data_IF_597925214362
#
_entry.id   IF_597925214362
#
_cell.length_a   1.000
_cell.length_b   1.000
_cell.length_c   1.000
_cell.angle_alpha   90.00
_cell.angle_beta   90.00
_cell.angle_gamma   90.00
#
_symmetry.space_group_name_H-M   'P 1'
#
loop_
_entity.id
_entity.type
_entity.pdbx_description
1 polymer ?
#
# COMPACT_ATOMS: atom_id res chain seq x y z
N UNK A 1 32.72 -5.60 -0.59
CA UNK A 1 32.08 -4.53 -1.10
C UNK A 1 32.80 -3.88 -2.62
N UNK A 2 31.84 -4.74 -3.41
CA UNK A 2 31.99 -4.06 -4.81
C UNK A 2 31.10 -2.68 -5.32
N UNK A 3 31.47 -1.96 -5.66
CA UNK A 3 30.76 -0.68 -5.75
C UNK A 3 30.55 -0.76 -7.55
N UNK A 4 29.71 -1.22 -8.02
CA UNK A 4 29.52 -0.78 -9.30
C UNK A 4 29.83 0.25 -10.13
N UNK A 5 30.96 0.43 -10.29
CA UNK A 5 30.99 1.41 -10.88
C UNK A 5 30.67 1.62 -12.56
N UNK A 6 29.37 2.41 -12.58
CA UNK A 6 28.56 2.26 -13.76
C UNK A 6 29.60 3.30 -15.04
N UNK A 7 30.51 2.79 -15.75
CA UNK A 7 31.09 3.63 -17.11
C UNK A 7 29.94 3.97 -18.07
N UNK A 8 29.24 5.38 -18.21
CA UNK A 8 28.33 5.43 -18.67
C UNK A 8 28.30 5.61 -20.07
N UNK A 9 29.47 5.03 -21.07
CA UNK A 9 30.47 5.40 -22.04
C UNK A 9 29.66 3.78 -23.21
N UNK A 10 28.61 3.01 -22.48
CA UNK A 10 28.39 1.82 -22.94
C UNK A 10 27.03 1.88 -23.27
N UNK A 11 26.02 2.99 -24.06
CA UNK A 11 24.72 2.72 -23.96
C UNK A 11 24.44 2.12 -25.35
N UNK A 12 25.11 1.54 -26.11
CA UNK A 12 25.39 0.56 -27.28
C UNK A 12 24.71 -1.14 -26.64
N UNK A 13 25.42 -1.13 -26.28
CA UNK A 13 25.59 -3.00 -25.61
C UNK A 13 24.66 -2.85 -24.64
N UNK A 14 23.65 -2.13 -23.98
CA UNK A 14 22.61 -2.18 -22.89
C UNK A 14 21.66 -3.62 -23.39
N UNK A 15 22.28 -4.56 -23.60
CA UNK A 15 20.95 -6.01 -23.85
C UNK A 15 20.98 -6.24 -22.73
N UNK A 16 20.24 -5.82 -21.75
CA UNK A 16 20.22 -6.48 -20.18
C UNK A 16 20.86 -6.69 -19.36
N UNK A 17 21.26 -5.93 -18.19
CA UNK A 17 22.38 -6.53 -17.53
C UNK A 17 20.90 -6.44 -16.31
N UNK A 18 20.92 -8.07 -16.00
CA UNK A 18 19.83 -8.14 -15.19
C UNK A 18 20.38 -8.03 -13.55
N UNK A 19 20.18 -7.20 -12.87
CA UNK A 19 20.66 -7.06 -11.94
C UNK A 19 20.05 -8.19 -10.96
N UNK A 20 21.06 -8.62 -9.63
CA UNK A 20 20.99 -9.45 -9.16
C UNK A 20 20.03 -9.14 -8.21
N UNK A 21 18.95 -10.07 -7.95
CA UNK A 21 17.45 -9.66 -7.19
C UNK A 21 16.26 -8.70 -8.27
N UNK A 22 16.90 -8.53 -9.19
CA UNK A 22 15.33 -7.76 -9.85
C UNK A 22 14.51 -8.99 -10.06
N UNK A 23 14.10 -10.37 -10.40
CA UNK A 23 13.69 -11.03 -10.85
C UNK A 23 12.53 -11.68 -9.62
N UNK A 24 11.41 -10.63 -9.00
CA UNK A 24 10.71 -11.31 -8.20
C UNK A 24 9.55 -11.87 -8.95
N UNK A 25 9.18 -12.75 -10.02
CA UNK A 25 8.37 -13.81 -10.60
C UNK A 25 8.47 -14.73 -9.92
N UNK A 26 9.07 -15.26 -8.43
CA UNK A 26 9.13 -16.70 -8.33
C UNK A 26 8.99 -15.99 -6.87
N UNK A 27 8.28 -14.99 -6.76
CA UNK A 27 7.81 -15.04 -4.69
C UNK A 27 6.80 -14.52 -5.08
N UNK A 28 5.90 -15.40 -4.00
CA UNK A 28 4.72 -15.39 -3.54
C UNK A 28 4.46 -13.96 -2.35
N UNK A 29 3.84 -12.76 -2.97
CA UNK A 29 3.54 -12.15 -1.85
C UNK A 29 2.14 -12.10 -0.73
N UNK A 30 2.58 -12.71 0.26
CA UNK A 30 1.42 -13.25 1.00
C UNK A 30 0.96 -12.20 2.13
N UNK A 31 -0.33 -11.78 1.90
CA UNK A 31 -1.28 -10.58 2.29
C UNK A 31 -1.99 -10.55 3.57
N UNK A 32 -1.74 -10.94 4.57
CA UNK A 32 -3.02 -10.98 5.44
C UNK A 32 -3.99 -10.16 5.51
N UNK A 33 -5.26 -10.18 5.25
CA UNK A 33 -6.34 -9.24 5.61
C UNK A 33 -6.85 -9.36 6.90
N UNK A 34 -6.98 -8.60 7.84
CA UNK A 34 -7.70 -8.59 8.88
C UNK A 34 -8.86 -7.44 8.72
N UNK A 35 -10.09 -8.19 9.24
CA UNK A 35 -11.66 -7.42 9.09
C UNK A 35 -11.26 -6.59 10.32
N UNK A 36 -12.51 -5.57 10.15
CA UNK A 36 -13.07 -4.76 11.20
C UNK A 36 -13.04 -5.11 12.71
N UNK A 37 -12.65 -4.19 13.46
CA UNK A 37 -12.63 -5.13 15.01
C UNK A 37 -14.33 -4.53 15.26
N UNK A 38 -14.76 -5.13 16.29
CA UNK A 38 -15.87 -4.65 16.97
C UNK A 38 -16.18 -3.52 17.46
N UNK A 39 -15.27 -2.84 17.46
CA UNK A 39 -15.01 -0.94 17.89
C UNK A 39 -14.59 -0.42 16.59
N UNK A 40 -15.33 -0.90 15.79
CA UNK A 40 -14.12 -0.43 14.65
C UNK A 40 -15.17 -0.08 13.62
N UNK A 41 -14.76 0.72 12.24
CA UNK A 41 -15.61 0.97 11.03
C UNK A 41 -14.59 1.32 9.93
N UNK A 42 -15.25 0.96 8.83
CA UNK A 42 -14.48 1.90 7.69
C UNK A 42 -15.53 2.98 7.10
N UNK A 43 -14.35 4.24 7.49
CA UNK A 43 -15.87 5.37 7.05
C UNK A 43 -15.95 5.57 5.59
N UNK A 44 -17.20 5.99 5.22
CA UNK A 44 -17.50 5.81 3.71
C UNK A 44 -16.75 7.14 3.07
N UNK A 45 -16.09 7.86 3.53
CA UNK A 45 -15.75 9.23 2.53
C UNK A 45 -14.02 9.14 2.59
N UNK A 46 -13.09 8.80 3.22
CA UNK A 46 -11.71 8.33 3.73
C UNK A 46 -11.34 7.09 3.58
N UNK A 47 -11.91 6.12 3.64
CA UNK A 47 -11.89 4.86 3.22
C UNK A 47 -10.93 4.25 4.63
N UNK A 48 -10.47 5.24 5.64
CA UNK A 48 -10.09 4.11 6.84
C UNK A 48 -10.85 3.51 8.00
N UNK A 49 -9.91 2.73 8.30
CA UNK A 49 -10.61 2.16 9.48
C UNK A 49 -10.64 3.12 10.92
N UNK A 50 -11.51 3.40 11.42
CA UNK A 50 -11.36 4.49 12.39
C UNK A 50 -12.45 3.57 13.69
N UNK A 51 -11.68 4.23 15.02
CA UNK A 51 -12.64 3.55 16.26
C UNK A 51 -14.21 3.82 16.62
N UNK A 52 -15.05 3.24 16.68
CA UNK A 52 -16.58 3.92 16.87
C UNK A 52 -16.64 5.12 17.77
N UNK A 53 -15.62 5.60 18.39
CA UNK A 53 -16.03 6.91 18.97
C UNK A 53 -15.69 8.15 17.95
N UNK A 54 -15.19 7.72 17.10
CA UNK A 54 -15.07 8.77 16.34
C UNK A 54 -16.29 8.59 14.96
N UNK A 55 -17.49 7.89 15.19
CA UNK A 55 -18.68 7.99 13.94
C UNK A 55 -19.26 9.18 14.58
N UNK A 56 -19.56 10.03 13.63
CA UNK A 56 -19.98 11.36 12.99
C UNK A 56 -21.66 11.06 12.45
N UNK A 57 -21.85 10.48 11.61
CA UNK A 57 -22.79 10.15 10.89
C UNK A 57 -22.82 8.71 10.32
N UNK A 58 -23.81 8.34 10.41
CA UNK A 58 -24.29 6.78 9.58
C UNK A 58 -25.60 7.32 8.52
N UNK A 59 -25.33 7.07 7.30
CA UNK A 59 -26.39 7.10 6.23
C UNK A 59 -26.86 5.96 5.08
N UNK A 60 -27.96 5.46 4.71
CA UNK A 60 -27.97 4.75 3.93
C UNK A 60 -27.28 3.18 4.28
N UNK A 61 -26.43 2.85 5.97
CA UNK A 61 -25.79 1.82 5.96
C UNK A 61 -24.42 2.08 5.94
N UNK A 62 -24.29 3.34 5.55
CA UNK A 62 -22.54 3.90 5.63
C UNK A 62 -22.30 4.85 6.40
N UNK A 63 -20.95 4.72 7.30
CA UNK A 63 -20.61 5.22 8.38
C UNK A 63 -19.51 6.34 8.01
N UNK A 64 -19.61 7.28 8.85
CA UNK A 64 -18.70 8.61 8.32
C UNK A 64 -17.65 8.99 9.48
N UNK A 65 -16.74 9.41 9.80
CA UNK A 65 -16.05 9.84 10.79
C UNK A 65 -16.31 11.30 11.08
N UNK A 66 -15.82 11.67 12.32
CA UNK A 66 -15.98 13.34 12.29
C UNK A 66 -14.91 14.50 11.80
N UNK A 67 -13.74 13.54 11.17
CA UNK A 67 -12.51 14.12 10.00
C UNK A 67 -13.30 14.99 9.25
N UNK A 68 -14.37 13.40 8.73
CA UNK A 68 -14.68 14.02 7.31
C UNK A 68 -15.69 15.03 7.20
N UNK A 69 -16.34 14.59 8.27
CA UNK A 69 -18.52 15.77 8.47
C UNK A 69 -18.24 16.60 9.60
N UNK A 70 -17.15 17.13 9.90
CA UNK A 70 -16.73 17.93 11.09
C UNK A 70 -15.77 19.11 10.36
#
# INVERSE_FOLDING_TARGET
>A
TQTAVIDAEDFDTAEGIDLPGADLSHEELTVAVIPEQSDEFTCGACFLVRHRSQLARTSAGTSYCTDCEG
#
